data_IF_803681426139
#
_entry.id   IF_803681426139
#
_cell.length_a   1.000
_cell.length_b   1.000
_cell.length_c   1.000
_cell.angle_alpha   90.00
_cell.angle_beta   90.00
_cell.angle_gamma   90.00
#
_symmetry.space_group_name_H-M   'P 1'
#
loop_
_entity.id
_entity.type
_entity.pdbx_description
1 polymer ?
#
# COMPACT_ATOMS: atom_id res chain seq x y z
N UNK A 1 16.64 6.46 -14.57
CA UNK A 1 16.96 5.34 -13.98
C UNK A 1 17.51 5.71 -12.79
N UNK A 2 17.18 5.50 -11.49
CA UNK A 2 17.83 5.88 -10.32
C UNK A 2 19.51 4.92 -9.74
N UNK A 3 20.20 5.28 -9.30
CA UNK A 3 21.41 4.92 -9.20
C UNK A 3 21.23 3.14 -8.02
N UNK A 4 20.27 3.02 -7.28
CA UNK A 4 20.09 1.78 -6.96
C UNK A 4 19.30 0.72 -7.62
N UNK A 5 18.52 1.30 -8.62
CA UNK A 5 18.22 0.14 -9.79
C UNK A 5 19.35 -0.57 -10.05
N UNK A 6 20.69 -0.13 -10.32
CA UNK A 6 21.65 -0.98 -10.75
C UNK A 6 21.83 -2.27 -9.88
N UNK A 7 21.78 -2.12 -8.83
CA UNK A 7 21.89 -3.43 -7.24
C UNK A 7 21.18 -4.07 -8.09
N UNK A 8 20.20 -4.56 -8.51
CA UNK A 8 19.32 -5.68 -9.14
C UNK A 8 20.54 -6.46 -10.19
N UNK A 9 21.09 -7.33 -9.76
CA UNK A 9 21.56 -8.49 -10.36
C UNK A 9 21.13 -9.53 -11.35
N UNK A 10 20.52 -10.10 -10.46
CA UNK A 10 19.32 -11.13 -10.39
C UNK A 10 17.99 -11.00 -11.00
N UNK A 11 17.86 -11.85 -12.35
CA UNK A 11 16.48 -11.47 -13.37
C UNK A 11 15.33 -11.96 -12.89
N UNK A 12 15.76 -13.30 -12.06
CA UNK A 12 14.37 -13.68 -11.15
C UNK A 12 14.24 -12.97 -9.52
N UNK A 13 15.25 -11.82 -9.79
CA UNK A 13 14.55 -11.12 -8.33
C UNK A 13 13.96 -9.53 -8.36
N UNK A 14 13.25 -9.13 -7.57
CA UNK A 14 12.41 -8.33 -7.81
C UNK A 14 13.14 -7.27 -6.65
N UNK A 15 13.90 -6.43 -6.81
CA UNK A 15 14.36 -5.13 -5.87
C UNK A 15 13.00 -3.70 -6.10
N UNK A 16 12.84 -3.56 -4.63
CA UNK A 16 12.51 -2.80 -4.43
C UNK A 16 12.63 -1.44 -4.00
N UNK A 17 12.52 0.13 -3.94
CA UNK A 17 12.64 0.86 -3.42
C UNK A 17 11.19 1.23 -2.11
N UNK A 18 11.10 1.62 -1.25
CA UNK A 18 10.54 1.30 0.32
C UNK A 18 10.31 3.18 0.04
N UNK A 19 9.15 3.60 0.31
CA UNK A 19 8.54 4.97 0.56
C UNK A 19 7.71 4.71 1.48
N UNK A 20 7.56 5.53 2.83
CA UNK A 20 7.07 5.19 3.76
C UNK A 20 5.57 6.55 4.58
N UNK A 21 4.32 5.90 4.31
CA UNK A 21 3.63 7.23 4.38
C UNK A 21 2.77 6.93 5.74
N UNK A 22 1.97 7.94 6.58
CA UNK A 22 1.24 7.68 7.32
C UNK A 22 -0.32 8.35 7.21
N UNK A 23 -0.92 8.14 7.38
CA UNK A 23 -2.56 8.62 7.02
C UNK A 23 -3.18 8.45 8.78
N UNK A 24 -3.64 9.32 9.07
CA UNK A 24 -5.02 9.06 10.24
C UNK A 24 -6.30 9.44 9.53
N UNK A 25 -7.33 8.36 10.01
CA UNK A 25 -8.57 8.13 9.16
C UNK A 25 -9.13 8.49 10.38
N UNK A 26 -10.15 9.54 10.31
CA UNK A 26 -11.39 9.94 11.39
C UNK A 26 -12.45 9.20 11.01
N UNK A 27 -13.02 8.06 12.11
CA UNK A 27 -14.07 8.12 11.98
C UNK A 27 -15.13 7.82 13.35
N UNK A 28 -16.29 7.56 13.37
CA UNK A 28 -16.72 7.53 14.33
C UNK A 28 -16.73 7.21 15.70
N UNK A 29 -15.72 5.98 15.42
CA UNK A 29 -14.99 5.13 17.38
C UNK A 29 -13.39 5.79 17.08
N UNK A 30 -13.66 6.59 16.69
CA UNK A 30 -12.29 6.97 16.84
C UNK A 30 -11.08 8.12 15.75
N UNK A 31 -9.84 8.00 15.97
CA UNK A 31 -8.76 8.22 14.80
C UNK A 31 -8.13 7.16 14.58
N UNK A 32 -7.89 6.28 13.67
CA UNK A 32 -6.50 5.31 13.24
C UNK A 32 -5.49 5.53 12.63
N UNK A 33 -4.21 5.57 12.75
CA UNK A 33 -3.53 5.35 11.98
C UNK A 33 -3.47 4.13 10.90
N UNK A 34 -3.26 4.75 9.76
CA UNK A 34 -2.46 3.60 8.56
C UNK A 34 -1.17 4.07 8.37
N UNK A 35 -0.05 3.22 8.54
CA UNK A 35 1.21 3.17 7.46
C UNK A 35 0.76 2.90 6.60
N UNK A 36 1.14 3.39 5.40
CA UNK A 36 1.32 2.94 4.00
C UNK A 36 2.73 2.47 3.47
N UNK A 37 2.90 1.58 2.56
CA UNK A 37 4.01 1.55 1.88
C UNK A 37 4.07 1.33 0.79
N UNK A 38 4.66 2.29 0.01
CA UNK A 38 4.85 2.36 -1.20
C UNK A 38 6.15 1.71 -2.02
N UNK A 39 6.13 0.62 -2.40
CA UNK A 39 7.18 -0.26 -3.45
C UNK A 39 7.38 0.22 -4.61
N UNK A 40 8.50 0.35 -4.59
CA UNK A 40 8.80 1.17 -6.05
C UNK A 40 9.82 0.02 -6.98
N UNK A 41 9.02 -0.97 -7.96
CA UNK A 41 9.83 -2.05 -8.59
C UNK A 41 10.78 -1.52 -10.05
N UNK A 42 11.94 -1.98 -9.78
CA UNK A 42 13.03 -1.72 -11.02
C UNK A 42 12.56 -2.63 -12.25
N UNK A 43 11.54 -3.63 -12.02
CA UNK A 43 10.94 -4.62 -13.10
C UNK A 43 10.31 -3.61 -14.05
N UNK A 44 10.54 -3.67 -15.47
CA UNK A 44 10.13 -3.54 -16.95
C UNK A 44 9.02 -4.70 -17.26
N UNK A 45 8.42 -5.56 -16.86
CA UNK A 45 7.74 -6.44 -17.85
C UNK A 45 6.41 -5.86 -18.07
N UNK A 46 5.51 -5.01 -16.85
CA UNK A 46 4.59 -4.55 -17.12
C UNK A 46 4.50 -2.70 -16.95
N UNK A 47 4.93 -1.85 -17.54
CA UNK A 47 5.39 -0.33 -17.51
C UNK A 47 3.85 -0.09 -16.84
N UNK A 48 3.03 -0.62 -17.01
CA UNK A 48 1.29 -0.44 -16.00
C UNK A 48 1.56 -0.25 -14.69
N UNK A 49 2.48 -0.56 -14.14
CA UNK A 49 2.40 -1.02 -12.64
C UNK A 49 3.86 -1.03 -12.47
N UNK A 50 4.54 -0.15 -12.19
CA UNK A 50 6.02 0.48 -11.33
C UNK A 50 5.96 0.75 -9.91
N UNK A 51 4.52 0.99 -9.29
CA UNK A 51 4.55 1.79 -7.95
C UNK A 51 3.07 0.33 -7.28
N UNK A 52 3.37 -0.09 -5.92
CA UNK A 52 2.32 -0.75 -5.78
C UNK A 52 2.39 -0.07 -4.14
N UNK A 53 1.40 0.80 -3.75
CA UNK A 53 0.93 0.82 -2.62
C UNK A 53 0.34 0.30 -1.38
N UNK A 54 0.55 -0.42 0.02
CA UNK A 54 -0.13 -1.04 0.76
C UNK A 54 -0.40 -0.22 1.98
N UNK A 55 -1.36 -0.47 2.60
CA UNK A 55 -1.75 0.03 3.59
C UNK A 55 -1.45 -1.44 4.90
N UNK A 56 -0.49 -1.01 6.27
CA UNK A 56 -0.61 -2.04 7.46
C UNK A 56 -1.94 -2.77 7.76
N UNK A 57 -2.92 -2.25 7.90
CA UNK A 57 -4.04 -2.46 8.85
C UNK A 57 -5.58 -2.53 7.44
N UNK A 58 -6.18 -3.63 7.93
CA UNK A 58 -7.03 -4.27 7.09
C UNK A 58 -8.16 -3.41 7.29
N UNK A 59 -9.08 -3.34 6.59
CA UNK A 59 -10.21 -2.42 6.47
C UNK A 59 -11.75 -3.42 6.36
N UNK A 60 -12.97 -3.64 6.55
CA UNK A 60 -13.67 -4.25 6.64
C UNK A 60 -13.95 -5.85 7.32
N UNK A 61 -12.92 -6.16 8.45
CA UNK A 61 -12.55 -7.42 9.10
C UNK A 61 -13.34 -8.10 9.80
N UNK A 62 -14.52 -7.58 10.30
CA UNK A 62 -15.99 -8.41 10.64
C UNK A 62 -17.16 -8.70 9.08
N UNK A 63 -17.01 -8.29 8.13
CA UNK A 63 -17.58 -8.75 7.13
C UNK A 63 -16.53 -9.67 5.81
N UNK A 64 -15.49 -9.01 5.83
CA UNK A 64 -14.58 -9.68 4.73
C UNK A 64 -13.29 -9.33 4.65
N UNK A 65 -12.04 -8.98 5.32
CA UNK A 65 -10.99 -9.05 5.95
C UNK A 65 -10.57 -7.93 4.48
N UNK A 66 -9.61 -6.98 4.21
CA UNK A 66 -9.56 -6.64 2.75
C UNK A 66 -8.38 -5.33 3.72
N UNK A 67 -6.88 -5.81 2.61
CA UNK A 67 -6.17 -4.78 2.95
C UNK A 67 -6.06 -3.84 2.25
N UNK A 68 -6.10 -2.58 2.02
CA UNK A 68 -6.09 -1.59 1.33
C UNK A 68 -5.04 -1.13 0.74
N UNK A 69 -4.95 -1.69 -0.59
CA UNK A 69 -3.81 -1.40 -1.51
C UNK A 69 -4.11 -0.77 -3.04
N UNK A 70 -3.02 -0.12 -3.90
CA UNK A 70 -3.32 0.75 -4.92
C UNK A 70 -2.23 0.41 -5.62
N UNK A 71 -2.44 0.34 -7.46
CA UNK A 71 -1.26 -0.15 -8.29
C UNK A 71 -1.12 1.19 -8.98
N UNK A 72 0.12 1.83 -9.46
CA UNK A 72 -0.13 3.35 -10.13
C UNK A 72 1.37 3.25 -10.98
N UNK A 73 0.89 3.94 -12.25
CA UNK A 73 2.67 4.47 -12.37
C UNK A 73 3.47 5.17 -12.11
N UNK A 74 2.93 5.84 -10.76
CA UNK A 74 3.66 6.95 -10.22
C UNK A 74 3.33 6.71 -9.02
N UNK A 75 4.09 6.71 -7.96
CA UNK A 75 4.06 6.79 -6.61
C UNK A 75 3.12 7.52 -5.91
N UNK A 76 2.19 9.05 -6.83
CA UNK A 76 1.50 9.23 -6.05
C UNK A 76 0.27 8.99 -6.50
N UNK A 77 0.12 8.31 -8.03
CA UNK A 77 -0.91 7.41 -8.20
C UNK A 77 -1.51 6.08 -7.37
N UNK A 78 -0.11 5.53 -7.07
CA UNK A 78 -0.29 4.00 -6.50
C UNK A 78 -0.72 4.24 -4.87
N UNK A 79 -0.34 5.88 -4.24
CA UNK A 79 -0.60 6.06 -2.94
C UNK A 79 -2.27 6.89 -3.08
N UNK A 80 -2.59 7.52 -4.65
CA UNK A 80 -4.10 7.88 -4.04
C UNK A 80 -4.93 6.49 -3.87
N UNK A 81 -4.49 5.70 -4.95
CA UNK A 81 -5.56 4.51 -4.84
C UNK A 81 -5.52 3.94 -3.66
N UNK A 82 -4.19 3.68 -2.99
CA UNK A 82 -4.56 3.06 -1.74
C UNK A 82 -5.23 3.86 -0.78
N UNK A 83 -5.39 5.35 -0.65
CA UNK A 83 -6.15 6.56 0.15
C UNK A 83 -7.61 5.83 -0.35
N UNK A 84 -8.06 5.95 -1.55
CA UNK A 84 -8.89 5.57 -1.63
C UNK A 84 -9.62 4.33 -1.27
N UNK A 85 -8.65 3.07 -1.38
CA UNK A 85 -9.01 2.05 -0.88
C UNK A 85 -9.49 2.06 0.61
N UNK A 86 -8.60 3.05 0.98
CA UNK A 86 -8.72 2.69 2.15
C UNK A 86 -10.07 3.52 3.25
N UNK A 87 -10.44 4.54 2.33
CA UNK A 87 -11.51 5.23 2.34
C UNK A 87 -12.73 4.31 2.06
N UNK A 88 -12.60 3.29 0.95
CA UNK A 88 -13.80 1.95 0.72
C UNK A 88 -14.87 1.92 1.64
N UNK A 89 -14.14 1.24 3.13
CA UNK A 89 -14.26 0.22 3.97
C UNK A 89 -14.41 1.07 5.54
N UNK A 90 -14.76 0.71 6.46
CA UNK A 90 -14.68 1.07 7.68
C UNK A 90 -13.25 0.29 8.54
N UNK A 91 -13.18 0.79 9.39
CA UNK A 91 -11.83 -0.03 10.13
C UNK A 91 -12.92 -0.55 11.08
N UNK A 92 -12.79 -1.98 11.77
CA UNK A 92 -13.54 -2.28 12.35
C UNK A 92 -13.13 -2.82 13.62
N UNK A 93 -11.83 -2.80 13.56
CA UNK A 93 -10.83 -3.42 14.36
C UNK A 93 -10.51 -4.63 14.80
N UNK A 94 -9.48 -5.21 15.37
CA UNK A 94 -8.99 -6.33 15.58
C UNK A 94 -10.00 -7.05 16.53
N UNK A 95 -10.69 -7.71 15.48
CA UNK A 95 -11.67 -9.15 16.00
C UNK A 95 -10.85 -9.30 17.36
N UNK A 96 -11.48 -8.74 18.41
CA UNK A 96 -11.58 -8.95 19.92
C UNK A 96 -12.81 -10.38 20.03
N UNK A 97 -12.12 -11.21 19.68
CA UNK A 97 -12.90 -13.16 20.03
C UNK A 97 -13.00 -13.23 21.89
N UNK A 98 -13.79 -12.61 22.44
CA UNK A 98 -13.74 -12.98 23.79
C UNK A 98 -14.45 -14.68 24.20
#
# INVERSE_FOLDING_TARGET
>A
MAEWELAQTHPSEQLAQLSFFSMKKVQPNGEIEFQITVREFVTQQDKSMRYFAEADRQTNQNTAPFTPCGWGSTLVKALTECLRSIHRFPYEGPMTGA
#
